data_IF_615547348736
#
_entry.id   IF_615547348736
#
_cell.length_a   1.000
_cell.length_b   1.000
_cell.length_c   1.000
_cell.angle_alpha   90.00
_cell.angle_beta   90.00
_cell.angle_gamma   90.00
#
_symmetry.space_group_name_H-M   'P 1'
#
loop_
_entity.id
_entity.type
_entity.pdbx_description
1 polymer ?
#
# COMPACT_ATOMS: atom_id res chain seq x y z
N UNK A 1 -17.03 4.08 -10.98
CA UNK A 1 -16.46 4.24 -12.84
C UNK A 1 -15.56 5.63 -12.77
N UNK A 2 -16.00 7.23 -12.21
CA UNK A 2 -15.35 8.43 -12.31
C UNK A 2 -13.82 7.84 -12.19
N UNK A 3 -13.51 7.52 -10.75
CA UNK A 3 -12.19 7.27 -9.97
C UNK A 3 -11.17 6.24 -11.08
N UNK A 4 -12.04 5.30 -11.87
CA UNK A 4 -11.41 4.58 -12.61
C UNK A 4 -11.16 5.07 -14.20
N UNK A 5 -11.84 5.79 -14.78
CA UNK A 5 -12.03 6.43 -15.73
C UNK A 5 -10.66 7.65 -15.86
N UNK A 6 -10.72 8.62 -14.31
CA UNK A 6 -9.70 9.61 -14.43
C UNK A 6 -8.25 8.33 -14.21
N UNK A 7 -8.28 7.63 -13.63
CA UNK A 7 -6.89 6.62 -13.44
C UNK A 7 -6.14 5.92 -14.77
N UNK A 8 -7.21 5.65 -15.42
CA UNK A 8 -6.87 5.45 -16.65
C UNK A 8 -6.67 6.13 -17.91
N UNK A 9 -7.54 7.23 -17.85
CA UNK A 9 -7.27 8.47 -18.61
C UNK A 9 -5.79 9.08 -18.65
N UNK A 10 -4.77 8.90 -19.09
CA UNK A 10 -3.87 9.50 -17.89
C UNK A 10 -2.56 9.85 -19.10
N UNK A 11 -1.72 10.31 -19.20
CA UNK A 11 -0.25 10.22 -19.68
C UNK A 11 0.63 9.35 -19.22
N UNK A 12 0.85 8.20 -19.93
CA UNK A 12 1.34 7.00 -19.56
C UNK A 12 2.95 7.28 -19.60
N UNK A 13 3.25 8.16 -20.60
CA UNK A 13 5.14 8.22 -20.36
C UNK A 13 4.89 9.13 -19.29
N UNK A 14 4.14 9.93 -18.41
CA UNK A 14 4.45 10.69 -17.43
C UNK A 14 4.29 9.92 -16.01
N UNK A 15 3.53 8.75 -15.85
CA UNK A 15 3.49 8.36 -14.97
C UNK A 15 4.11 6.72 -14.96
N UNK A 16 4.93 6.44 -16.29
CA UNK A 16 6.18 5.35 -16.10
C UNK A 16 6.76 6.21 -15.87
N UNK A 17 7.66 7.30 -16.02
CA UNK A 17 8.46 7.91 -15.62
C UNK A 17 8.75 8.47 -13.86
N UNK A 18 7.51 8.90 -13.80
CA UNK A 18 7.61 8.57 -11.73
C UNK A 18 7.38 7.47 -11.38
N UNK A 19 7.35 6.64 -11.79
CA UNK A 19 7.34 4.77 -11.28
C UNK A 19 8.40 4.68 -11.64
N UNK A 20 9.44 4.96 -12.49
CA UNK A 20 11.11 4.45 -13.04
C UNK A 20 11.71 4.96 -11.76
N UNK A 21 11.15 6.49 -11.67
CA UNK A 21 11.89 6.85 -10.39
C UNK A 21 11.79 6.82 -9.38
N UNK A 22 10.71 6.61 -8.88
CA UNK A 22 10.55 5.64 -7.37
C UNK A 22 11.44 4.13 -7.57
N UNK A 23 10.96 3.20 -8.68
CA UNK A 23 12.02 2.16 -8.91
C UNK A 23 13.25 2.44 -8.43
N UNK A 24 13.95 2.87 -9.52
CA UNK A 24 15.29 3.32 -9.03
C UNK A 24 15.67 3.69 -7.59
N UNK A 25 14.85 4.18 -6.59
CA UNK A 25 15.01 4.55 -5.45
C UNK A 25 15.45 3.06 -4.62
N UNK A 26 14.08 2.17 -5.10
CA UNK A 26 13.74 0.94 -3.86
C UNK A 26 14.96 -0.38 -4.56
N UNK A 27 15.27 0.23 -5.93
CA UNK A 27 16.62 -0.97 -6.37
C UNK A 27 17.43 -1.57 -4.88
N UNK A 28 17.67 -2.66 -4.58
CA UNK A 28 18.60 -2.68 -3.59
C UNK A 28 18.21 -2.54 -2.47
N UNK A 29 17.47 -2.03 -1.67
CA UNK A 29 16.89 -1.38 -0.54
C UNK A 29 17.06 -2.52 -0.03
N UNK A 30 17.34 -2.32 1.73
CA UNK A 30 17.50 -3.75 2.90
C UNK A 30 16.29 -3.54 3.38
N UNK A 31 15.81 -2.22 3.83
CA UNK A 31 14.81 -1.68 4.78
C UNK A 31 14.34 -0.72 4.00
N UNK A 32 12.92 -0.35 4.61
CA UNK A 32 12.13 0.70 4.35
C UNK A 32 12.09 1.44 5.87
N UNK A 33 12.44 2.45 6.21
CA UNK A 33 11.47 3.26 6.90
C UNK A 33 10.34 4.91 6.87
N UNK A 34 8.78 4.06 7.54
CA UNK A 34 8.02 5.00 7.22
C UNK A 34 7.57 5.91 8.19
N UNK A 35 7.86 7.44 8.09
CA UNK A 35 7.94 8.06 9.46
C UNK A 35 6.64 9.40 9.27
N UNK A 36 5.50 9.53 10.28
CA UNK A 36 4.93 10.49 9.52
C UNK A 36 4.45 11.49 11.58
N UNK A 37 4.33 12.61 11.24
CA UNK A 37 3.92 13.38 12.06
C UNK A 37 2.62 12.85 13.03
N UNK A 38 1.60 12.04 12.69
CA UNK A 38 0.66 11.24 12.93
C UNK A 38 1.21 10.28 14.19
N UNK A 39 2.15 9.83 13.99
CA UNK A 39 2.90 9.04 14.88
C UNK A 39 3.08 7.77 14.15
N UNK A 40 3.01 7.77 12.73
CA UNK A 40 3.49 6.16 12.49
C UNK A 40 5.32 6.78 12.82
N UNK A 41 6.07 5.16 12.87
CA UNK A 41 7.12 5.24 13.15
C UNK A 41 7.16 3.06 12.51
N UNK A 42 7.43 3.08 11.61
CA UNK A 42 7.45 1.27 10.90
C UNK A 42 8.90 1.17 10.50
N UNK A 43 9.04 0.15 10.57
CA UNK A 43 10.30 -0.57 9.98
C UNK A 43 10.47 -1.50 9.42
N UNK A 44 10.39 -2.22 8.09
CA UNK A 44 10.14 -2.84 7.04
C UNK A 44 11.51 -3.81 6.70
N UNK A 45 12.01 -4.84 6.97
CA UNK A 45 13.06 -5.74 6.02
C UNK A 45 12.21 -5.74 5.17
N UNK A 46 13.46 -5.32 3.80
CA UNK A 46 12.58 -5.93 2.16
C UNK A 46 13.88 -6.50 1.29
N UNK A 47 15.04 -7.39 2.02
CA UNK A 47 16.27 -7.48 1.70
C UNK A 47 15.88 -8.73 0.88
N UNK A 48 16.36 -8.78 -0.44
CA UNK A 48 16.05 -9.95 -1.20
C UNK A 48 14.67 -9.55 -1.79
N UNK A 49 13.67 -8.75 -1.41
CA UNK A 49 12.70 -9.10 -1.98
C UNK A 49 12.59 -7.98 -3.97
N UNK A 50 11.50 -8.64 -4.66
CA UNK A 50 11.12 -7.83 -5.65
C UNK A 50 10.37 -7.02 -5.63
N UNK A 51 10.98 -5.76 -6.15
CA UNK A 51 10.06 -4.57 -6.74
C UNK A 51 8.56 -5.40 -7.71
N UNK A 52 7.31 -5.08 -7.66
CA UNK A 52 5.95 -5.26 -7.96
C UNK A 52 5.74 -4.03 -8.61
N UNK A 53 6.30 -3.80 -9.84
CA UNK A 53 6.28 -2.40 -10.33
C UNK A 53 4.87 -2.66 -11.65
N UNK A 54 3.44 -1.97 -11.59
CA UNK A 54 2.48 -1.91 -11.78
C UNK A 54 2.54 -0.29 -12.73
N UNK A 55 3.03 0.18 -13.87
CA UNK A 55 2.84 1.16 -14.43
C UNK A 55 1.96 1.23 -15.42
N UNK A 56 1.15 0.86 -16.12
CA UNK A 56 -0.14 0.40 -17.07
C UNK A 56 0.22 0.28 -18.08
N UNK A 57 1.63 -0.21 -18.69
CA UNK A 57 1.85 -0.68 -19.86
C UNK A 57 1.71 -1.62 -20.45
N UNK A 58 0.55 -2.27 -20.98
CA UNK A 58 0.43 -3.10 -21.75
C UNK A 58 0.38 -3.21 -23.05
N UNK A 59 1.55 -3.30 -23.86
CA UNK A 59 1.78 -3.27 -25.03
C UNK A 59 2.47 -4.30 -25.74
N UNK A 60 2.52 -5.26 -24.80
CA UNK A 60 2.96 -6.76 -25.63
C UNK A 60 2.01 -7.83 -25.76
N UNK A 61 1.66 -8.96 -26.95
CA UNK A 61 0.96 -9.71 -26.95
C UNK A 61 0.71 -10.70 -25.39
N UNK A 62 1.99 -10.48 -24.72
CA UNK A 62 1.96 -11.39 -23.80
C UNK A 62 1.74 -10.39 -22.01
N UNK A 63 1.65 -9.56 -22.23
CA UNK A 63 1.56 -8.67 -21.33
C UNK A 63 0.35 -8.79 -20.49
N UNK A 64 0.83 -9.09 -18.88
CA UNK A 64 -0.01 -9.11 -18.13
C UNK A 64 -0.18 -7.65 -16.78
N UNK A 65 -0.76 -7.66 -16.47
CA UNK A 65 -1.02 -6.11 -15.84
C UNK A 65 -2.39 -6.10 -14.66
N UNK A 66 -2.22 -4.90 -13.79
CA UNK A 66 -3.69 -3.98 -13.47
C UNK A 66 -3.68 -3.13 -14.24
N UNK A 67 -4.85 -2.55 -13.89
CA UNK A 67 -5.48 -1.47 -14.66
C UNK A 67 -6.32 -0.84 -13.39
N UNK A 68 -6.12 0.59 -12.87
CA UNK A 68 -5.23 1.71 -13.69
C UNK A 68 -3.41 1.52 -13.14
N UNK A 69 -3.08 1.80 -13.50
CA UNK A 69 -1.29 1.77 -13.45
C UNK A 69 -1.06 2.78 -12.53
N UNK A 70 0.13 2.97 -12.39
CA UNK A 70 0.61 3.71 -11.51
C UNK A 70 0.99 3.44 -10.17
N UNK A 71 1.74 2.16 -10.16
CA UNK A 71 2.24 1.64 -8.54
C UNK A 71 3.44 1.41 -8.65
N UNK A 72 4.26 0.67 -7.28
CA UNK A 72 5.46 0.20 -7.10
C UNK A 72 4.96 -0.62 -5.97
N UNK A 73 4.74 -1.93 -5.46
CA UNK A 73 4.88 -2.78 -4.37
C UNK A 73 6.23 -3.07 -4.18
N UNK A 74 6.34 -3.81 -2.94
CA UNK A 74 7.19 -4.81 -2.06
C UNK A 74 6.90 -5.44 -1.00
N UNK A 75 7.19 -6.61 -1.16
CA UNK A 75 6.63 -7.43 0.40
C UNK A 75 7.81 -7.10 1.23
N UNK A 76 7.16 -7.25 2.52
CA UNK A 76 8.15 -7.12 3.57
C UNK A 76 8.58 -8.34 3.77
N UNK A 77 10.08 -8.93 4.41
CA UNK A 77 10.19 -10.24 4.44
C UNK A 77 9.86 -10.57 5.98
N UNK A 78 9.04 -11.31 6.06
CA UNK A 78 8.34 -12.36 7.00
C UNK A 78 8.73 -11.98 8.39
N UNK A 79 8.21 -11.90 9.36
CA UNK A 79 8.60 -11.70 10.74
C UNK A 79 9.88 -10.77 11.19
N UNK A 80 10.12 -9.87 10.10
CA UNK A 80 10.95 -8.38 10.01
C UNK A 80 10.50 -7.01 10.26
N UNK A 81 9.23 -6.75 10.42
CA UNK A 81 8.47 -5.61 10.37
C UNK A 81 8.25 -4.99 12.00
N UNK A 82 8.17 -4.06 12.37
CA UNK A 82 8.21 -3.71 13.64
C UNK A 82 7.87 -2.48 13.65
N UNK A 83 7.07 -1.76 14.97
CA UNK A 83 6.97 -0.23 14.97
C UNK A 83 5.34 -0.47 14.98
N UNK A 84 4.58 0.86 14.84
CA UNK A 84 3.78 1.81 14.93
C UNK A 84 3.04 2.18 13.39
N UNK A 85 2.06 1.45 13.06
CA UNK A 85 1.32 2.10 11.89
C UNK A 85 -0.20 3.08 11.77
N UNK A 86 -0.04 4.26 11.70
CA UNK A 86 -1.42 5.05 11.77
C UNK A 86 -1.55 5.26 11.00
N UNK A 87 -3.14 4.61 9.58
CA UNK A 87 -3.91 4.69 8.83
C UNK A 87 -4.41 5.79 8.94
N UNK A 88 -4.61 6.65 7.98
CA UNK A 88 -5.69 8.39 8.38
C UNK A 88 -6.06 8.24 6.73
N UNK A 89 -6.03 7.91 5.84
CA UNK A 89 -6.82 7.91 4.94
C UNK A 89 -7.64 7.06 4.49
N UNK A 90 -7.97 5.90 3.86
CA UNK A 90 -8.74 4.67 3.58
C UNK A 90 -8.67 3.49 3.86
N UNK A 91 -9.73 2.94 4.35
CA UNK A 91 -9.43 1.15 4.61
C UNK A 91 -10.70 0.53 3.53
N UNK A 92 -10.04 -0.71 2.99
CA UNK A 92 -10.84 -1.53 1.38
C UNK A 92 -12.16 -1.39 1.96
N UNK A 93 -12.66 -1.83 3.16
CA UNK A 93 -14.28 -2.35 3.07
C UNK A 93 -15.15 -1.05 3.59
N UNK A 94 -14.18 0.15 4.53
CA UNK A 94 -14.82 1.47 5.06
C UNK A 94 -14.82 2.31 3.70
N UNK A 95 -13.78 2.17 3.36
CA UNK A 95 -13.63 3.95 2.01
C UNK A 95 -12.92 4.76 3.03
N UNK A 96 -12.82 6.08 2.77
CA UNK A 96 -12.53 7.10 3.68
C UNK A 96 -12.77 7.03 4.98
N UNK A 97 -11.82 6.84 5.97
CA UNK A 97 -11.86 7.29 7.13
C UNK A 97 -12.05 8.44 7.98
N UNK A 98 -12.66 8.67 8.68
CA UNK A 98 -12.64 9.80 9.61
C UNK A 98 -11.56 9.87 11.04
N UNK A 99 -11.89 8.28 11.26
CA UNK A 99 -11.05 8.60 12.81
C UNK A 99 -9.54 7.59 12.22
N UNK A 100 -8.47 8.12 12.26
CA UNK A 100 -7.24 7.24 13.09
C UNK A 100 -7.33 6.13 12.95
N UNK A 101 -6.67 4.86 12.39
CA UNK A 101 -6.47 3.49 12.84
C UNK A 101 -4.70 3.46 13.29
N UNK A 102 -4.80 3.09 14.23
CA UNK A 102 -3.55 2.86 14.88
C UNK A 102 -3.54 1.45 15.38
N UNK A 103 -2.01 1.08 14.53
CA UNK A 103 -1.70 -0.69 14.53
C UNK A 103 -0.47 -0.97 15.14
N UNK A 104 -0.07 -1.56 15.90
CA UNK A 104 0.99 -2.40 16.57
C UNK A 104 1.67 -3.23 15.66
N UNK A 105 2.59 -3.08 15.14
CA UNK A 105 2.97 -4.09 14.46
C UNK A 105 3.95 -4.35 14.99
N UNK A 106 4.18 -6.28 15.12
CA UNK A 106 4.83 -7.04 15.84
C UNK A 106 5.71 -8.25 15.03
N UNK A 107 6.82 -8.36 14.67
CA UNK A 107 7.38 -9.28 13.74
C UNK A 107 5.99 -9.66 12.57
N UNK A 108 5.96 -8.29 11.90
CA UNK A 108 5.29 -8.87 10.82
C UNK A 108 3.80 -8.71 10.90
N UNK A 109 3.08 -8.92 12.31
CA UNK A 109 2.06 -9.04 12.70
C UNK A 109 1.32 -7.66 13.45
N UNK A 110 0.03 -7.42 12.83
CA UNK A 110 -0.60 -6.60 13.45
C UNK A 110 -1.26 -7.19 14.88
N UNK A 111 -0.52 -6.79 15.73
CA UNK A 111 -1.01 -7.34 17.29
C UNK A 111 -2.05 -6.63 18.24
N UNK A 112 -2.12 -5.26 17.84
CA UNK A 112 -3.00 -4.38 18.18
C UNK A 112 -3.47 -3.39 17.16
N UNK A 113 -4.80 -3.55 16.97
CA UNK A 113 -5.48 -2.47 16.41
C UNK A 113 -6.58 -1.56 17.24
N UNK A 114 -6.06 -0.56 17.12
CA UNK A 114 -6.86 0.76 18.39
C UNK A 114 -7.46 1.84 17.52
N UNK A 115 -8.02 2.62 17.84
CA UNK A 115 -8.71 4.28 17.25
C UNK A 115 -10.24 4.49 18.11
N UNK A 116 -10.06 5.85 17.58
CA UNK A 116 -11.72 6.58 18.36
C UNK A 116 -12.54 5.92 17.17
N UNK A 117 -13.52 5.54 17.37
CA UNK A 117 -14.83 5.54 16.48
C UNK A 117 -14.98 4.23 15.89
N UNK A 118 -15.85 3.47 14.85
CA UNK A 118 -16.13 2.22 14.41
C UNK A 118 -14.92 1.19 13.67
N UNK A 119 -14.01 2.11 13.03
CA UNK A 119 -13.15 2.08 11.89
C UNK A 119 -12.22 1.03 12.28
N UNK A 120 -11.54 1.45 13.52
CA UNK A 120 -10.22 0.22 14.37
C UNK A 120 -11.45 -0.70 14.49
N UNK A 121 -12.33 -0.46 15.17
CA UNK A 121 -13.53 -2.06 15.53
C UNK A 121 -13.73 -2.72 14.00
N UNK A 122 -14.11 -2.29 13.05
CA UNK A 122 -14.25 -3.14 11.82
C UNK A 122 -12.94 -3.76 11.19
N UNK A 123 -12.28 -2.39 10.96
CA UNK A 123 -10.99 -3.15 10.58
C UNK A 123 -10.32 -4.06 11.22
N UNK A 124 -10.28 -4.29 12.67
CA UNK A 124 -9.50 -5.24 13.64
C UNK A 124 -10.07 -6.42 13.03
N UNK A 125 -11.38 -6.24 13.31
CA UNK A 125 -12.63 -7.81 12.92
C UNK A 125 -12.40 -8.46 11.14
N UNK A 126 -11.71 -7.45 10.45
CA UNK A 126 -11.46 -8.25 9.24
C UNK A 126 -10.61 -8.67 9.37
N UNK A 127 -9.40 -7.83 9.71
CA UNK A 127 -7.90 -8.68 9.93
C UNK A 127 -8.40 -10.25 10.71
N UNK A 128 -8.96 -10.30 11.85
CA UNK A 128 -8.97 -11.55 12.60
C UNK A 128 -9.95 -12.29 11.79
N UNK A 129 -10.75 -12.26 11.20
CA UNK A 129 -11.23 -13.49 9.89
C UNK A 129 -10.27 -13.96 9.02
N UNK A 130 -9.09 -13.22 8.48
CA UNK A 130 -8.08 -14.06 8.12
C UNK A 130 -7.15 -15.41 8.92
N UNK A 131 -7.68 -15.01 10.31
CA UNK A 131 -6.52 -15.49 11.20
C UNK A 131 -5.39 -15.14 11.13
N UNK A 132 -4.31 -15.35 11.18
CA UNK A 132 -2.53 -14.78 11.52
C UNK A 132 -2.71 -14.77 10.27
N UNK A 133 -2.59 -14.54 8.98
CA UNK A 133 -2.36 -14.68 7.97
C UNK A 133 -3.31 -13.35 7.40
N UNK A 134 -4.48 -12.78 7.98
CA UNK A 134 -5.28 -11.80 7.52
C UNK A 134 -4.40 -10.58 8.60
N UNK A 135 -3.40 -11.17 9.49
CA UNK A 135 -2.81 -9.45 10.46
C UNK A 135 -1.53 -9.78 9.73
N UNK A 136 -1.19 -10.16 9.11
CA UNK A 136 0.23 -9.84 8.23
C UNK A 136 0.41 -9.27 7.40
N UNK A 137 1.53 -7.96 7.42
CA UNK A 137 1.57 -7.41 6.86
C UNK A 137 2.36 -7.54 5.81
N UNK A 138 2.13 -7.90 4.41
CA UNK A 138 2.48 -8.71 3.21
C UNK A 138 2.92 -7.65 2.15
N UNK A 139 2.52 -6.05 2.43
CA UNK A 139 2.58 -5.38 1.46
C UNK A 139 3.20 -4.01 1.92
N UNK A 140 3.90 -3.08 1.36
CA UNK A 140 4.14 -1.95 0.96
C UNK A 140 4.11 -1.41 -0.03
N UNK A 141 3.29 -0.45 -0.86
CA UNK A 141 2.82 0.18 -2.18
C UNK A 141 3.39 1.74 -2.13
N UNK A 142 3.80 2.20 -3.20
CA UNK A 142 3.95 3.95 -3.71
C UNK A 142 3.07 4.10 -4.12
N UNK A 143 1.90 5.09 -4.84
CA UNK A 143 1.49 5.66 -5.74
C UNK A 143 2.36 6.52 -6.78
N UNK A 144 2.23 6.02 -7.59
CA UNK A 144 2.99 7.29 -9.06
C UNK A 144 2.19 6.83 -9.80
N UNK A 145 0.79 7.07 -10.08
CA UNK A 145 -0.41 7.64 -10.81
C UNK A 145 -0.46 9.35 -10.69
N UNK A 146 0.15 10.08 -11.82
CA UNK A 146 -0.08 11.65 -11.71
C UNK A 146 -1.57 12.65 -11.16
N UNK A 147 -2.44 11.28 -11.85
CA UNK A 147 -3.81 11.93 -11.73
C UNK A 147 -4.67 11.15 -10.53
N UNK A 148 -4.05 10.47 -10.32
CA UNK A 148 -4.76 10.02 -9.08
C UNK A 148 -4.98 10.44 -7.59
N UNK A 149 -6.01 10.57 -6.81
CA UNK A 149 -5.93 11.45 -5.82
C UNK A 149 -6.54 10.79 -4.88
N UNK A 150 -6.78 11.30 -3.56
CA UNK A 150 -7.18 10.25 -2.55
C UNK A 150 -9.29 10.68 -2.15
N UNK A 151 -9.63 10.10 -3.42
CA UNK A 151 -11.30 9.93 -2.37
C UNK A 151 -11.88 9.19 -1.69
N UNK A 152 -10.95 8.16 -1.45
CA UNK A 152 -11.01 7.03 -0.40
C UNK A 152 -11.75 5.73 -1.45
N UNK A 153 -11.40 5.98 -2.57
CA UNK A 153 -11.88 4.65 -3.27
C UNK A 153 -10.38 4.11 -3.49
N UNK A 154 -10.31 2.70 -3.05
CA UNK A 154 -9.07 2.30 -2.37
C UNK A 154 -8.14 1.96 -4.29
N UNK A 155 -8.31 1.57 -4.83
CA UNK A 155 -8.50 1.18 -6.24
C UNK A 155 -7.83 2.48 -6.96
N UNK A 156 -8.32 4.01 -6.42
CA UNK A 156 -7.15 5.25 -7.17
C UNK A 156 -6.29 5.53 -5.49
N UNK A 157 -6.85 5.07 -4.43
CA UNK A 157 -5.81 5.88 -3.31
C UNK A 157 -4.97 5.00 -2.97
N UNK A 158 -4.76 4.02 -3.83
CA UNK A 158 -3.30 3.37 -3.76
C UNK A 158 -2.41 3.84 -4.84
N UNK A 159 -3.20 4.26 -6.06
CA UNK A 159 -2.14 4.88 -6.99
C UNK A 159 -1.83 6.26 -6.90
N UNK A 160 -1.86 7.03 -5.65
CA UNK A 160 -2.01 8.87 -5.45
C UNK A 160 -0.73 8.54 -4.95
N UNK A 161 0.31 10.07 -6.12
CA UNK A 161 1.35 9.84 -5.45
C UNK A 161 1.62 10.76 -4.16
N UNK A 162 2.56 10.13 -3.61
CA UNK A 162 2.90 11.10 -2.08
C UNK A 162 2.13 10.07 -1.05
N UNK A 163 1.59 9.15 -1.28
CA UNK A 163 1.07 8.19 -0.52
C UNK A 163 1.88 6.84 -0.57
N UNK A 164 1.90 5.74 0.68
CA UNK A 164 1.58 5.02 0.87
C UNK A 164 0.67 4.11 1.30
N UNK A 165 0.57 2.93 0.75
CA UNK A 165 -0.64 1.72 1.26
C UNK A 165 -0.01 0.36 1.95
N UNK A 166 -0.51 -0.25 2.35
CA UNK A 166 -0.46 -1.35 3.36
C UNK A 166 -0.96 -2.62 3.12
N UNK A 167 -0.84 -3.47 2.55
CA UNK A 167 -1.67 -4.75 2.42
C UNK A 167 -1.24 -5.41 3.44
N UNK A 168 -2.57 -6.36 3.93
CA UNK A 168 -2.50 -7.51 4.98
C UNK A 168 -2.86 -9.16 4.36
N UNK A 169 -2.46 -9.91 4.98
CA UNK A 169 -3.04 -11.17 4.10
C UNK A 169 -1.55 -12.09 3.84
N UNK A 170 -1.51 -12.77 3.25
CA UNK A 170 -0.49 -13.69 2.10
C UNK A 170 0.01 -12.91 1.20
N UNK A 171 1.38 -13.54 1.64
CA UNK A 171 3.11 -12.95 0.21
C UNK A 171 2.98 -14.28 -0.02
N UNK A 172 2.62 -13.93 -1.79
CA UNK A 172 2.61 -14.83 -2.78
C UNK A 172 3.60 -14.05 -3.59
N UNK A 173 4.76 -13.44 -2.86
CA UNK A 173 5.89 -13.25 -3.78
C UNK A 173 6.54 -14.02 -3.77
#
# INVERSE_FOLDING_TARGET
PESFIRCINIDYDKTVKLTEKVEKRLQNVKEIKVTHENGTDLRLDVEGRRLNVTNGMLNTLSAFGHLPGGEISIAPVENKTNGTLILNSSLSLIGKIENPVTMDIRNGVAEKVSGYGGEARIFARYLHKGGNEGKTLCEIGFGTNHRATLPGEILEDMKSPGTVHFGFGNNIS
#
